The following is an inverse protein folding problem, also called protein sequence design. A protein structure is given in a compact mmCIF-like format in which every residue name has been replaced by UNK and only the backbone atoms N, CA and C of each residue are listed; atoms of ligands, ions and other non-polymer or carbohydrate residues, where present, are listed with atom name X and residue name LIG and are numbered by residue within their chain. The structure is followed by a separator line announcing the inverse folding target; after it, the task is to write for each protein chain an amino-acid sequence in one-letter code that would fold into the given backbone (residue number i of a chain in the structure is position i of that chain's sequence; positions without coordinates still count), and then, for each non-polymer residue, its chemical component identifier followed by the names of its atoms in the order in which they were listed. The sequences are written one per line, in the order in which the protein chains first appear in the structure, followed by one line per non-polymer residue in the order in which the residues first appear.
data_IF_697762446925
#
_entry.id   IF_697762446925
#
_cell.length_a   1.000
_cell.length_b   1.000
_cell.length_c   1.000
_cell.angle_alpha   90.00
_cell.angle_beta   90.00
_cell.angle_gamma   90.00
#
_symmetry.space_group_name_H-M   'P 1'
#
loop_
_entity.id
_entity.type
_entity.pdbx_description
1 polymer ?
#
# COMPACT_ATOMS: atom_id res chain seq x y z
N UNK A 1 -16.56 -65.59 -30.24
CA UNK A 1 -16.23 -64.48 -28.97
C UNK A 1 -15.18 -63.60 -29.80
N UNK A 2 -15.51 -62.44 -29.82
CA UNK A 2 -15.30 -61.16 -30.58
C UNK A 2 -14.61 -60.28 -29.25
N UNK A 3 -13.60 -59.61 -29.15
CA UNK A 3 -12.76 -58.65 -28.46
C UNK A 3 -13.18 -57.50 -29.09
N UNK A 4 -13.67 -56.29 -28.20
CA UNK A 4 -13.49 -54.97 -28.81
C UNK A 4 -13.88 -53.83 -27.46
N UNK A 5 -12.53 -53.02 -26.81
CA UNK A 5 -12.86 -51.99 -26.74
C UNK A 5 -12.93 -51.74 -24.86
N UNK A 6 -11.87 -51.99 -24.42
CA UNK A 6 -10.83 -51.21 -23.02
C UNK A 6 -10.38 -50.06 -22.89
N UNK A 7 -11.16 -48.92 -23.85
CA UNK A 7 -10.89 -47.94 -23.69
C UNK A 7 -10.26 -47.43 -22.21
N UNK A 8 -9.06 -46.57 -21.87
CA UNK A 8 -9.32 -46.11 -20.57
C UNK A 8 -9.33 -44.82 -20.29
N UNK A 9 -9.47 -44.89 -18.95
CA UNK A 9 -9.66 -43.17 -18.59
C UNK A 9 -9.51 -43.38 -17.27
N UNK A 10 -8.40 -43.64 -16.42
CA UNK A 10 -7.92 -43.46 -15.20
C UNK A 10 -8.31 -42.44 -14.05
N UNK A 11 -8.58 -42.72 -13.49
CA UNK A 11 -8.77 -41.96 -11.48
C UNK A 11 -9.54 -40.59 -12.09
N UNK A 12 -10.62 -40.79 -10.95
CA UNK A 12 -11.13 -39.70 -10.16
C UNK A 12 -11.17 -40.27 -8.47
N UNK A 13 -11.02 -39.91 -7.33
CA UNK A 13 -11.00 -40.17 -6.41
C UNK A 13 -12.28 -40.04 -6.02
N UNK A 14 -12.86 -41.28 -5.42
CA UNK A 14 -14.20 -41.57 -4.40
C UNK A 14 -14.00 -41.07 -3.32
N UNK A 15 -13.47 -39.68 -3.04
CA UNK A 15 -14.20 -39.06 -1.92
C UNK A 15 -15.64 -39.10 -1.07
N UNK A 16 -15.22 -39.43 -0.12
CA UNK A 16 -15.84 -40.39 0.76
C UNK A 16 -17.23 -39.30 1.20
N UNK A 17 -18.67 -40.28 1.04
CA UNK A 17 -19.78 -39.75 1.22
C UNK A 17 -19.75 -38.62 2.85
N UNK A 18 -19.80 -37.47 2.75
CA UNK A 18 -19.87 -36.90 3.61
C UNK A 18 -21.38 -37.08 4.05
N UNK A 19 -22.09 -37.67 5.12
CA UNK A 19 -23.36 -37.49 5.73
C UNK A 19 -23.64 -36.20 6.64
N UNK A 20 -24.74 -35.73 5.95
CA UNK A 20 -26.24 -34.68 7.00
C UNK A 20 -25.44 -34.40 8.38
N UNK A 21 -24.94 -32.91 7.95
CA UNK A 21 -24.36 -31.78 8.69
C UNK A 21 -24.54 -30.69 8.26
N UNK A 22 -25.47 -30.02 8.24
CA UNK A 22 -26.03 -28.78 7.79
C UNK A 22 -24.36 -28.02 7.76
N UNK A 23 -24.13 -27.47 6.79
CA UNK A 23 -22.47 -26.67 6.89
C UNK A 23 -23.56 -25.67 5.84
N UNK A 24 -23.84 -24.68 7.11
CA UNK A 24 -23.85 -23.25 7.30
C UNK A 24 -23.14 -22.69 6.68
N UNK A 25 -23.54 -22.59 5.31
CA UNK A 25 -22.68 -21.35 4.49
C UNK A 25 -22.87 -20.12 5.42
N UNK A 26 -21.88 -19.45 5.24
CA UNK A 26 -21.74 -18.04 6.10
C UNK A 26 -22.46 -17.18 5.54
N UNK A 27 -23.89 -17.23 5.62
CA UNK A 27 -24.87 -16.20 5.19
C UNK A 27 -23.90 -14.26 5.45
N UNK A 28 -23.70 -14.25 4.11
CA UNK A 28 -23.57 -12.67 3.70
C UNK A 28 -23.59 -12.18 4.50
N UNK A 29 -22.48 -11.33 5.15
CA UNK A 29 -22.62 -10.44 6.63
C UNK A 29 -22.61 -9.02 5.22
N UNK A 30 -24.03 -9.29 5.59
CA UNK A 30 -24.69 -7.62 4.83
C UNK A 30 -24.07 -6.63 6.08
N UNK A 31 -23.51 -6.95 6.80
CA UNK A 31 -23.36 -5.75 7.78
C UNK A 31 -22.01 -5.35 7.93
N UNK A 32 -21.42 -4.66 7.33
CA UNK A 32 -19.62 -4.20 7.37
C UNK A 32 -19.70 -3.81 8.01
N UNK A 33 -18.61 -5.18 8.79
CA UNK A 33 -17.36 -4.76 10.44
C UNK A 33 -17.22 -2.87 9.76
N UNK A 34 -17.48 -2.19 10.86
CA UNK A 34 -16.98 -1.23 10.95
C UNK A 34 -15.53 -1.25 11.66
N UNK A 35 -14.26 -0.97 10.53
CA UNK A 35 -13.22 -0.55 11.44
C UNK A 35 -13.15 0.86 11.45
N UNK A 36 -12.91 1.27 12.38
CA UNK A 36 -12.32 2.44 12.89
C UNK A 36 -10.77 2.84 12.98
N UNK A 37 -10.07 3.54 12.20
CA UNK A 37 -8.92 4.12 11.66
C UNK A 37 -8.62 5.43 12.59
N UNK A 38 -7.53 5.54 13.43
CA UNK A 38 -7.01 6.71 14.20
C UNK A 38 -6.51 7.06 13.18
N UNK A 39 -6.86 9.02 13.39
CA UNK A 39 -6.05 9.92 12.41
C UNK A 39 -4.78 10.36 12.79
N UNK A 40 -4.01 9.85 14.15
CA UNK A 40 -3.07 9.60 14.13
C UNK A 40 -2.37 8.30 13.46
N UNK A 41 -2.61 7.19 13.02
CA UNK A 41 -2.13 5.91 12.55
C UNK A 41 -2.20 6.68 10.43
N UNK A 42 -3.59 7.39 10.57
CA UNK A 42 -3.62 7.93 8.81
C UNK A 42 -2.50 9.09 8.75
N UNK A 43 -1.68 9.68 9.80
CA UNK A 43 -0.67 10.76 9.53
C UNK A 43 0.58 9.87 9.21
N UNK A 44 0.62 9.14 10.41
CA UNK A 44 1.96 8.17 10.51
C UNK A 44 2.48 7.07 9.21
N UNK A 45 0.79 6.63 8.63
CA UNK A 45 0.40 5.67 7.10
C UNK A 45 1.45 6.72 6.19
N UNK A 46 0.86 8.07 5.91
CA UNK A 46 1.46 9.28 5.24
C UNK A 46 2.49 9.39 5.54
N UNK A 47 3.06 9.79 6.73
CA UNK A 47 4.84 9.98 6.93
C UNK A 47 5.61 9.04 6.26
N UNK A 48 5.06 7.47 6.41
CA UNK A 48 5.39 6.39 5.95
C UNK A 48 5.98 6.05 4.71
N UNK A 49 4.91 6.15 4.05
CA UNK A 49 4.77 6.67 2.22
C UNK A 49 5.69 7.38 1.55
N UNK A 50 5.91 8.30 2.08
CA UNK A 50 6.52 9.94 1.87
C UNK A 50 8.47 9.35 2.51
N UNK A 51 9.05 8.57 3.06
CA UNK A 51 10.29 8.38 3.79
C UNK A 51 11.10 8.22 2.63
N UNK A 52 11.39 7.21 1.63
CA UNK A 52 12.24 7.48 0.41
C UNK A 52 12.80 8.78 -0.31
N UNK A 53 10.85 9.53 -0.76
CA UNK A 53 11.21 10.62 -1.09
C UNK A 53 11.76 12.17 -0.08
N UNK A 54 11.62 11.89 0.59
CA UNK A 54 12.45 12.31 1.77
C UNK A 54 13.91 12.55 1.73
N UNK A 55 14.24 11.42 1.95
CA UNK A 55 15.82 10.94 1.72
C UNK A 55 16.27 11.94 0.39
N UNK A 56 15.64 11.39 -1.07
CA UNK A 56 17.02 11.54 -2.03
C UNK A 56 16.12 13.18 -2.22
N UNK A 57 15.36 13.92 -1.84
CA UNK A 57 15.27 15.73 -1.48
C UNK A 57 16.15 15.96 -0.85
N UNK A 58 16.93 15.42 0.55
CA UNK A 58 17.17 15.82 1.38
C UNK A 58 18.96 15.86 0.57
N UNK A 59 19.11 14.39 0.00
CA UNK A 59 20.29 14.41 -0.57
C UNK A 59 20.81 15.37 -1.87
N UNK A 60 19.90 15.84 -2.37
CA UNK A 60 20.44 16.43 -3.54
C UNK A 60 20.01 18.05 -3.32
N UNK A 61 19.49 18.18 -2.08
CA UNK A 61 20.16 19.48 -1.47
C UNK A 61 21.12 19.58 -0.97
N UNK A 62 21.61 18.61 0.14
CA UNK A 62 22.69 18.84 0.15
C UNK A 62 24.01 18.66 0.06
N UNK A 63 23.78 18.00 -1.40
CA UNK A 63 24.72 18.43 -2.73
C UNK A 63 24.52 19.55 -3.73
N UNK A 64 23.42 20.53 -3.17
CA UNK A 64 23.66 21.46 -3.85
C UNK A 64 24.21 23.14 -3.22
N UNK A 65 23.91 22.28 -1.84
CA UNK A 65 24.75 23.27 -0.96
C UNK A 65 26.25 23.16 -0.86
N UNK A 66 26.83 22.17 -0.96
CA UNK A 66 28.06 21.94 -0.92
C UNK A 66 28.57 22.25 -2.37
N UNK A 67 28.03 22.45 -3.37
CA UNK A 67 28.73 23.00 -4.55
C UNK A 67 28.07 24.12 -4.76
N UNK A 68 27.45 25.07 -4.20
CA UNK A 68 27.36 26.49 -3.54
C UNK A 68 26.37 27.23 -4.46
N UNK A 69 25.61 25.89 -4.90
CA UNK A 69 24.64 26.36 -6.30
C UNK A 69 22.93 26.17 -5.77
N UNK A 70 22.53 26.10 -4.22
CA UNK A 70 21.82 25.85 -3.81
C UNK A 70 21.26 27.45 -3.60
N UNK A 71 21.87 28.64 -3.31
CA UNK A 71 21.71 29.88 -2.75
C UNK A 71 21.47 30.22 -4.56
N UNK A 72 20.62 30.46 -4.99
CA UNK A 72 20.32 31.04 -6.30
C UNK A 72 19.05 32.17 -6.10
N UNK A 73 19.23 32.86 -6.96
CA UNK A 73 18.87 34.57 -6.13
C UNK A 73 17.14 34.19 -5.94
N UNK A 74 16.34 33.54 -6.82
CA UNK A 74 15.04 33.10 -6.63
C UNK A 74 14.82 32.67 -4.79
N UNK A 75 15.36 32.00 -4.93
CA UNK A 75 15.33 31.34 -3.07
C UNK A 75 16.01 31.83 -2.54
N UNK A 76 16.66 32.75 -2.66
CA UNK A 76 17.01 33.69 -1.92
C UNK A 76 15.86 34.87 -1.37
N UNK A 77 15.49 35.50 -2.30
CA UNK A 77 13.99 36.57 -2.27
C UNK A 77 12.31 35.59 -1.85
N UNK A 78 13.02 34.18 -2.06
CA UNK A 78 11.45 33.53 -1.72
C UNK A 78 12.04 33.35 0.09
N UNK A 79 12.86 32.83 0.32
CA UNK A 79 13.65 32.77 1.80
C UNK A 79 13.32 33.88 3.03
N UNK A 80 13.97 34.92 2.15
CA UNK A 80 14.04 36.44 3.24
C UNK A 80 12.22 36.88 3.55
N UNK A 81 11.28 36.60 1.95
CA UNK A 81 10.06 36.74 2.09
C UNK A 81 9.10 36.10 3.18
N UNK A 82 9.43 34.19 3.26
CA UNK A 82 8.81 33.93 4.34
C UNK A 82 9.71 34.32 5.19
N UNK A 83 10.52 34.45 5.59
CA UNK A 83 11.11 35.17 7.08
C UNK A 83 10.09 36.60 7.44
N UNK A 84 10.08 36.90 6.70
CA UNK A 84 9.20 38.46 6.72
C UNK A 84 7.82 38.19 7.23
N UNK A 85 7.10 36.93 6.24
CA UNK A 85 5.62 36.35 6.91
C UNK A 85 6.03 35.83 8.29
N UNK A 86 7.01 35.11 8.89
CA UNK A 86 6.57 34.60 10.15
C UNK A 86 7.33 35.92 11.26
N UNK A 87 7.76 36.43 10.92
CA UNK A 87 7.46 37.87 11.81
C UNK A 87 6.59 38.90 11.52
N UNK A 88 5.32 37.89 10.48
CA UNK A 88 4.16 39.11 10.91
C UNK A 88 4.54 40.43 10.44
N UNK A 89 5.26 40.92 9.29
CA UNK A 89 5.46 42.34 7.91
C UNK A 89 5.04 41.40 6.96
#
# INVERSE_FOLDING_TARGET
MNISGIGGADSHLSIGQWRDGDLKTPSSLDTPDQITISKEAQYLEKLAESGQIRQEKIDAIREQIQNGTYLKGEKLEQAVSNMLYELGF
#
